data_IF_846522791962
#
_entry.id   IF_846522791962
#
_cell.length_a   1.000
_cell.length_b   1.000
_cell.length_c   1.000
_cell.angle_alpha   90.00
_cell.angle_beta   90.00
_cell.angle_gamma   90.00
#
_symmetry.space_group_name_H-M   'P 1'
#
loop_
_entity.id
_entity.type
_entity.pdbx_description
1 polymer ?
#
# COMPACT_ATOMS: atom_id res chain seq x y z
N UNK A 1 -4.38 -4.86 -19.65
CA UNK A 1 -4.87 -3.66 -20.17
C UNK A 1 -3.94 -2.69 -19.81
N UNK A 2 -3.86 -1.53 -20.84
CA UNK A 2 -3.49 -0.23 -20.18
C UNK A 2 -4.30 0.91 -20.08
N UNK A 3 -4.84 0.59 -18.92
CA UNK A 3 -5.82 1.55 -18.57
C UNK A 3 -4.62 2.25 -17.42
N UNK A 4 -4.49 3.77 -17.61
CA UNK A 4 -3.74 4.68 -16.77
C UNK A 4 -3.32 4.40 -15.22
N UNK A 5 -2.19 4.58 -14.86
CA UNK A 5 -1.64 3.16 -13.64
C UNK A 5 -2.64 3.66 -12.33
N UNK A 6 -2.29 2.35 -11.68
CA UNK A 6 -2.95 2.29 -10.02
C UNK A 6 -2.61 3.74 -9.05
N UNK A 7 -4.06 4.30 -9.22
CA UNK A 7 -3.21 5.09 -7.99
C UNK A 7 -3.57 4.11 -6.77
N UNK A 8 -1.73 4.90 -6.33
CA UNK A 8 -1.57 4.78 -4.90
C UNK A 8 -2.06 5.81 -3.86
N UNK A 9 -3.14 5.78 -2.83
CA UNK A 9 -3.58 7.09 -2.17
C UNK A 9 -3.03 6.75 -0.49
N UNK A 10 -2.39 7.70 0.04
CA UNK A 10 -1.78 7.60 1.37
C UNK A 10 -3.12 8.62 1.93
N UNK A 11 -3.66 8.03 2.99
CA UNK A 11 -4.77 8.61 4.08
C UNK A 11 -3.93 8.94 5.58
N UNK A 12 -3.47 10.73 5.86
CA UNK A 12 -3.06 11.18 7.05
C UNK A 12 -4.12 10.55 7.99
N UNK A 13 -3.98 10.42 9.09
CA UNK A 13 -4.70 9.78 10.35
C UNK A 13 -4.33 10.56 10.96
N UNK A 14 -3.35 11.84 11.45
CA UNK A 14 -3.49 12.58 12.85
C UNK A 14 -2.07 11.96 13.90
N UNK A 15 -1.19 11.19 13.39
CA UNK A 15 -0.26 10.65 13.76
C UNK A 15 0.00 8.99 13.09
N UNK A 16 -0.41 9.38 11.53
CA UNK A 16 0.27 8.04 11.00
C UNK A 16 -0.60 8.13 9.62
N UNK A 17 -0.46 6.73 8.82
CA UNK A 17 -1.13 7.11 7.36
C UNK A 17 -1.60 5.09 7.01
N UNK A 18 -2.86 5.25 6.63
CA UNK A 18 -3.52 4.16 5.14
C UNK A 18 -2.94 4.14 4.28
N UNK A 19 -2.66 2.94 3.73
CA UNK A 19 -1.80 3.05 2.22
C UNK A 19 -3.15 2.02 2.05
N UNK A 20 -3.55 3.17 0.46
CA UNK A 20 -4.33 2.05 -0.57
C UNK A 20 -4.16 1.70 -1.26
N UNK A 21 -3.73 0.18 -2.24
CA UNK A 21 -3.68 -0.50 -3.36
C UNK A 21 -2.32 0.71 -3.83
N UNK A 22 -1.33 -0.23 -2.97
CA UNK A 22 0.02 0.07 -3.13
C UNK A 22 0.98 0.11 -4.29
N UNK A 23 0.32 -0.77 -5.35
CA UNK A 23 0.69 -0.61 -6.72
C UNK A 23 2.07 -1.60 -7.46
N UNK A 24 2.57 -1.48 -7.89
CA UNK A 24 3.31 -2.97 -8.36
C UNK A 24 4.53 -3.05 -7.24
N UNK A 25 4.89 -3.85 -7.62
CA UNK A 25 6.07 -4.57 -6.78
C UNK A 25 7.20 -3.81 -7.50
N UNK A 26 7.69 -2.86 -7.73
CA UNK A 26 8.58 -1.73 -7.81
C UNK A 26 9.40 -0.61 -6.62
N UNK A 27 10.45 -1.66 -6.07
CA UNK A 27 11.50 -1.02 -4.77
C UNK A 27 11.05 1.15 -5.25
N UNK A 28 11.44 1.18 -6.23
CA UNK A 28 11.28 2.65 -6.31
C UNK A 28 10.12 3.60 -5.78
N UNK A 29 8.77 2.93 -6.36
CA UNK A 29 7.66 3.48 -6.38
C UNK A 29 7.35 2.68 -4.77
N UNK A 30 7.40 1.81 -4.43
CA UNK A 30 7.28 1.63 -2.47
C UNK A 30 7.95 2.22 -1.51
N UNK A 31 9.10 3.01 -1.87
CA UNK A 31 9.99 3.76 -0.96
C UNK A 31 9.65 5.05 -1.07
N UNK A 32 8.45 5.71 -2.41
CA UNK A 32 8.21 6.99 -2.39
C UNK A 32 6.84 6.99 -1.82
N UNK A 33 6.40 6.03 -1.58
CA UNK A 33 5.07 5.56 -0.47
C UNK A 33 5.03 5.65 0.61
N UNK A 34 5.94 5.08 1.31
CA UNK A 34 6.72 5.03 2.23
C UNK A 34 7.17 6.35 3.26
N UNK A 35 8.08 7.40 2.04
CA UNK A 35 8.61 8.40 2.47
C UNK A 35 7.28 9.11 2.54
N UNK A 36 5.92 9.27 1.84
CA UNK A 36 4.93 10.02 2.04
C UNK A 36 4.57 9.91 3.52
N UNK A 37 4.14 8.26 4.04
CA UNK A 37 3.45 7.83 4.97
C UNK A 37 4.30 8.20 6.17
N UNK A 38 5.44 8.14 5.97
CA UNK A 38 6.30 8.57 6.94
C UNK A 38 6.42 10.11 7.38
N UNK A 39 6.28 10.79 6.52
CA UNK A 39 6.11 12.10 6.84
C UNK A 39 4.81 12.45 7.30
N UNK A 40 3.41 11.51 7.14
CA UNK A 40 2.49 11.46 7.84
C UNK A 40 2.75 10.94 9.52
N UNK A 41 3.62 10.00 9.91
CA UNK A 41 3.54 9.62 10.91
C UNK A 41 3.82 7.79 10.88
N UNK A 42 4.54 7.84 9.56
CA UNK A 42 4.33 6.02 9.14
C UNK A 42 2.86 5.58 9.05
N UNK A 43 3.23 4.57 8.17
CA UNK A 43 2.02 3.30 7.55
C UNK A 43 1.64 2.51 8.67
N UNK A 44 0.35 2.49 8.99
CA UNK A 44 -0.42 1.73 10.20
C UNK A 44 -1.23 1.24 9.33
N UNK A 45 -1.30 0.65 8.50
CA UNK A 45 -2.32 -0.13 7.89
C UNK A 45 -2.10 0.12 6.21
N UNK A 46 -2.26 -1.24 5.25
CA UNK A 46 -2.05 -1.42 4.37
C UNK A 46 -3.58 -1.77 3.96
N UNK A 47 -4.57 -1.47 2.74
CA UNK A 47 -5.38 -1.92 2.03
C UNK A 47 -5.71 -2.21 0.62
N UNK A 48 -6.13 -3.44 0.70
CA UNK A 48 -6.65 -3.48 -1.15
C UNK A 48 -7.78 -3.54 -1.38
N UNK A 49 -8.25 -2.76 -1.90
CA UNK A 49 -9.33 -2.40 -2.58
C UNK A 49 -10.06 -3.67 -3.51
N UNK A 50 -9.14 -4.35 -4.38
CA UNK A 50 -9.49 -5.56 -5.03
C UNK A 50 -8.09 -6.40 -5.86
N UNK A 51 -8.16 -7.31 -6.46
CA UNK A 51 -7.08 -8.69 -6.41
C UNK A 51 -6.38 -8.26 -7.50
N UNK A 52 -6.27 -7.41 -8.56
CA UNK A 52 -6.00 -7.06 -9.70
C UNK A 52 -4.56 -6.35 -9.12
N UNK A 53 -3.57 -7.39 -10.23
CA UNK A 53 -1.74 -7.08 -10.04
C UNK A 53 -1.58 -5.70 -9.91
N UNK A 54 -1.90 -4.63 -10.66
CA UNK A 54 -1.65 -3.61 -10.89
C UNK A 54 -1.76 -2.65 -9.54
N UNK A 55 -2.72 -3.18 -8.72
CA UNK A 55 -2.93 -2.74 -7.12
C UNK A 55 -2.25 -3.82 -6.08
N UNK A 56 -2.19 -4.55 -5.85
CA UNK A 56 -1.92 -5.65 -4.64
C UNK A 56 -0.48 -5.86 -4.98
N UNK A 57 0.64 -5.99 -6.04
CA UNK A 57 1.44 -6.80 -6.24
C UNK A 57 2.67 -6.37 -5.02
N UNK A 58 3.01 -4.76 -5.23
CA UNK A 58 3.46 -4.26 -3.77
C UNK A 58 3.30 -4.05 -2.75
N UNK A 59 1.65 -4.84 -2.18
CA UNK A 59 1.33 -4.93 -1.18
C UNK A 59 2.26 -5.49 0.29
N UNK A 60 2.62 -6.86 -0.33
CA UNK A 60 2.41 -7.52 1.30
C UNK A 60 4.49 -7.12 1.00
N UNK A 61 5.22 -6.58 0.59
CA UNK A 61 6.58 -5.71 0.69
C UNK A 61 6.51 -4.53 1.13
N UNK A 62 5.26 -3.32 0.74
CA UNK A 62 5.14 -2.31 1.68
C UNK A 62 4.59 -2.75 2.96
N UNK A 63 3.97 -3.76 3.35
CA UNK A 63 3.70 -3.46 4.94
C UNK A 63 4.70 -4.16 5.11
N UNK A 64 5.58 -5.34 5.29
CA UNK A 64 6.39 -5.68 5.70
C UNK A 64 7.66 -4.77 6.24
N UNK A 65 7.85 -4.11 5.07
CA UNK A 65 8.84 -2.78 5.09
C UNK A 65 8.13 -1.98 6.06
N UNK A 66 6.89 -1.71 6.49
CA UNK A 66 6.41 -0.78 7.29
C UNK A 66 6.00 -0.86 8.24
N UNK A 67 6.26 -2.07 8.21
CA UNK A 67 6.07 -3.54 9.92
C UNK A 67 4.50 -3.43 10.11
N UNK A 68 3.75 -2.94 8.87
CA UNK A 68 2.38 -2.66 9.27
C UNK A 68 1.06 -3.42 8.64
N UNK A 69 -0.09 -4.06 9.51
CA UNK A 69 -1.00 -5.15 8.70
C UNK A 69 -1.42 -4.63 7.40
N UNK A 70 -1.58 -5.96 6.67
CA UNK A 70 -2.33 -5.55 5.42
C UNK A 70 -4.08 -6.28 5.50
N UNK A 71 -4.59 -5.35 4.77
CA UNK A 71 -6.11 -6.02 4.52
C UNK A 71 -6.53 -6.20 3.38
N UNK A 72 -7.51 -7.23 2.69
CA UNK A 72 -8.08 -7.38 1.92
C UNK A 72 -8.92 -8.11 1.76
N UNK A 73 -9.84 -8.25 0.57
CA UNK A 73 -11.32 -8.69 1.10
C UNK A 73 -11.28 -10.13 0.54
N UNK A 74 -10.29 -10.56 0.32
CA UNK A 74 -9.57 -11.81 -0.32
C UNK A 74 -8.68 -12.49 1.49
N UNK A 75 -9.11 -13.48 2.14
CA UNK A 75 -8.71 -13.98 2.93
C UNK A 75 -6.84 -14.38 2.90
N UNK A 76 -7.01 -14.81 1.75
CA UNK A 76 -5.28 -15.23 1.38
C UNK A 76 -4.26 -14.40 1.03
N UNK A 77 -4.85 -12.72 0.98
CA UNK A 77 -4.31 -11.85 0.96
C UNK A 77 -4.07 -10.95 2.51
N UNK A 78 -4.50 -11.62 3.01
CA UNK A 78 -4.27 -10.36 4.37
C UNK A 78 -3.12 -10.92 5.35
N UNK A 79 -1.90 -10.16 5.87
CA UNK A 79 -1.21 -10.47 6.89
C UNK A 79 -0.91 -9.33 7.60
#
# INVERSE_FOLDING_TARGET
MTLEGTNTWVLGLGGGAVVVDPGPDDEGHLRRVLDVADGLGGTRLVVLTHHHDDHRAGAPRLAALAGAPLRAADADLQG
#
